data_IF_046375376481
#
_entry.id   IF_046375376481
#
_cell.length_a   1.000
_cell.length_b   1.000
_cell.length_c   1.000
_cell.angle_alpha   90.00
_cell.angle_beta   90.00
_cell.angle_gamma   90.00
#
_symmetry.space_group_name_H-M   'P 1'
#
loop_
_entity.id
_entity.type
_entity.pdbx_description
1 polymer ?
#
# COMPACT_ATOMS: atom_id res chain seq x y z
N UNK A 1 -32.78 26.53 -4.31
CA UNK A 1 -32.03 27.36 -3.55
C UNK A 1 -30.66 27.04 -4.59
N UNK A 2 -30.19 28.68 -4.78
CA UNK A 2 -28.53 29.09 -5.40
C UNK A 2 -28.11 28.93 -4.41
N UNK A 3 -26.23 28.98 -4.85
CA UNK A 3 -25.28 29.17 -4.56
C UNK A 3 -25.25 30.85 -3.77
N UNK A 4 -25.91 31.76 -4.50
CA UNK A 4 -25.54 33.16 -3.94
C UNK A 4 -27.07 33.40 -3.12
N UNK A 5 -28.22 32.69 -3.47
CA UNK A 5 -28.88 32.33 -1.68
C UNK A 5 -28.51 31.81 -0.46
N UNK A 6 -27.48 30.85 -0.44
CA UNK A 6 -26.85 30.49 0.66
C UNK A 6 -25.83 31.46 1.21
N UNK A 7 -25.09 32.10 0.83
CA UNK A 7 -24.48 33.41 0.52
C UNK A 7 -25.08 34.20 1.70
N UNK A 8 -26.31 34.98 0.87
CA UNK A 8 -27.06 35.45 1.83
C UNK A 8 -27.50 35.19 2.75
N UNK A 9 -28.09 33.71 3.12
CA UNK A 9 -28.52 33.45 4.42
C UNK A 9 -27.10 33.46 5.38
N UNK A 10 -25.96 32.99 4.43
CA UNK A 10 -24.47 32.58 5.63
C UNK A 10 -24.27 34.74 6.21
N UNK A 11 -24.36 35.75 5.19
CA UNK A 11 -24.22 37.28 5.75
C UNK A 11 -24.90 37.50 6.51
N UNK A 12 -26.69 36.75 6.61
CA UNK A 12 -27.59 37.30 7.45
C UNK A 12 -27.37 36.02 8.96
N UNK A 13 -26.31 35.91 9.15
CA UNK A 13 -26.27 34.42 10.32
C UNK A 13 -26.82 33.87 10.39
N UNK A 14 -28.12 33.20 8.94
CA UNK A 14 -29.20 31.92 8.84
C UNK A 14 -28.33 30.56 8.26
N UNK A 15 -28.09 30.39 9.11
CA UNK A 15 -27.36 28.58 8.74
C UNK A 15 -28.15 27.58 9.02
N UNK A 16 -28.98 26.67 8.44
CA UNK A 16 -29.58 25.71 8.61
C UNK A 16 -29.58 24.39 9.50
N UNK A 17 -29.77 24.11 10.55
CA UNK A 17 -29.44 22.99 11.15
C UNK A 17 -29.53 21.96 10.40
N UNK A 18 -29.89 21.46 9.42
CA UNK A 18 -30.15 20.21 8.32
C UNK A 18 -30.31 20.81 7.12
N UNK A 19 -29.90 20.35 5.84
CA UNK A 19 -30.23 20.42 4.84
C UNK A 19 -30.20 19.20 4.15
N UNK A 20 -31.82 18.78 3.65
CA UNK A 20 -32.35 17.32 3.43
C UNK A 20 -32.32 17.10 1.76
N UNK A 21 -31.69 16.56 1.22
CA UNK A 21 -31.59 16.47 -0.06
C UNK A 21 -32.47 14.94 -0.61
N UNK A 22 -33.76 15.08 -1.15
CA UNK A 22 -33.85 13.99 -1.30
C UNK A 22 -33.63 13.31 -2.80
N UNK A 23 -33.45 12.38 -3.13
CA UNK A 23 -32.60 11.58 -3.97
C UNK A 23 -33.38 10.96 -4.95
N UNK A 24 -33.52 11.36 -6.54
CA UNK A 24 -34.40 10.60 -6.87
C UNK A 24 -33.68 10.78 -8.38
N UNK A 25 -34.16 9.64 -9.41
CA UNK A 25 -34.03 10.00 -10.99
C UNK A 25 -34.78 11.04 -11.64
N UNK A 26 -33.93 11.05 -12.54
CA UNK A 26 -34.88 12.20 -13.70
C UNK A 26 -36.28 11.48 -13.84
N UNK A 27 -36.09 10.20 -14.41
CA UNK A 27 -36.95 10.05 -15.21
C UNK A 27 -38.72 9.94 -14.53
N UNK A 28 -38.00 9.32 -13.03
CA UNK A 28 -39.01 9.42 -12.03
C UNK A 28 -39.97 10.75 -11.37
N UNK A 29 -38.79 11.63 -11.08
CA UNK A 29 -39.15 12.88 -10.99
C UNK A 29 -40.23 13.19 -11.90
N UNK A 30 -40.11 13.34 -13.54
CA UNK A 30 -41.06 13.92 -14.08
C UNK A 30 -41.99 13.22 -14.40
N UNK A 31 -41.98 11.72 -14.21
CA UNK A 31 -43.25 11.10 -14.11
C UNK A 31 -43.81 11.34 -12.93
N UNK A 32 -43.83 11.62 -12.07
CA UNK A 32 -44.48 12.40 -10.51
C UNK A 32 -45.00 13.59 -10.88
N UNK A 33 -43.95 14.37 -11.48
CA UNK A 33 -44.36 15.87 -11.54
C UNK A 33 -45.90 15.92 -12.63
N UNK A 34 -45.50 15.26 -13.64
CA UNK A 34 -46.99 15.24 -14.57
C UNK A 34 -48.32 14.58 -13.77
N UNK A 35 -47.83 13.43 -12.90
CA UNK A 35 -48.94 12.96 -11.73
C UNK A 35 -49.88 13.92 -11.48
N UNK A 36 -48.80 14.93 -10.84
CA UNK A 36 -49.57 16.04 -9.76
C UNK A 36 -49.95 16.83 -10.80
N UNK A 37 -50.09 16.98 -11.87
CA UNK A 37 -50.41 18.26 -13.02
C UNK A 37 -52.16 18.41 -12.77
N UNK A 38 -52.93 16.95 -12.70
CA UNK A 38 -54.14 16.72 -12.44
C UNK A 38 -54.42 16.48 -10.84
N UNK A 39 -54.15 17.01 -9.86
CA UNK A 39 -54.29 17.15 -8.42
C UNK A 39 -55.43 18.37 -8.22
N UNK A 40 -56.51 18.70 -8.05
CA UNK A 40 -57.15 19.53 -7.44
C UNK A 40 -56.39 20.62 -6.54
N UNK A 41 -55.67 20.03 -4.92
CA UNK A 41 -55.55 20.51 -4.42
C UNK A 41 -53.66 21.17 -4.10
N UNK A 42 -53.71 22.07 -5.47
CA UNK A 42 -52.58 22.61 -5.63
C UNK A 42 -52.74 23.70 -4.82
N UNK A 43 -51.81 24.45 -3.56
CA UNK A 43 -51.79 26.11 -2.90
C UNK A 43 -51.52 27.10 -3.93
N UNK A 44 -50.32 26.88 -5.25
CA UNK A 44 -50.01 27.58 -6.30
C UNK A 44 -50.45 27.02 -7.80
N UNK A 45 -51.02 27.95 -8.38
CA UNK A 45 -50.74 27.40 -10.11
C UNK A 45 -49.48 27.11 -10.59
N UNK A 46 -49.55 25.84 -11.01
CA UNK A 46 -47.45 26.08 -11.77
C UNK A 46 -47.71 25.19 -12.92
N UNK A 47 -47.67 25.56 -14.33
CA UNK A 47 -47.73 24.95 -15.14
C UNK A 47 -45.94 23.95 -15.28
N UNK A 48 -46.56 22.88 -15.14
CA UNK A 48 -45.76 21.54 -15.57
C UNK A 48 -45.51 20.98 -16.79
N UNK A 49 -45.50 21.47 -17.83
CA UNK A 49 -45.19 20.30 -18.93
C UNK A 49 -43.91 19.56 -19.25
N UNK A 50 -44.03 18.30 -20.02
CA UNK A 50 -42.48 17.93 -19.40
C UNK A 50 -41.10 18.49 -19.74
N UNK A 51 -40.98 19.70 -20.56
CA UNK A 51 -40.25 20.57 -21.10
C UNK A 51 -39.69 21.15 -19.88
N UNK A 52 -40.75 22.26 -19.06
CA UNK A 52 -40.39 22.62 -18.22
C UNK A 52 -39.56 22.09 -17.03
N UNK A 53 -40.44 20.64 -16.66
CA UNK A 53 -39.89 20.00 -15.50
C UNK A 53 -38.49 19.67 -15.51
N UNK A 54 -37.82 18.91 -16.85
CA UNK A 54 -36.81 19.02 -17.58
C UNK A 54 -35.73 20.45 -17.41
N UNK A 55 -36.14 21.42 -17.89
CA UNK A 55 -35.51 22.06 -17.40
C UNK A 55 -35.25 22.62 -16.36
N UNK A 56 -36.36 22.65 -15.10
CA UNK A 56 -36.22 22.71 -13.66
C UNK A 56 -35.28 21.81 -13.12
N UNK A 57 -35.35 20.53 -13.29
CA UNK A 57 -34.48 19.16 -13.48
C UNK A 57 -32.87 19.69 -13.56
N UNK A 58 -32.14 20.34 -14.89
CA UNK A 58 -31.14 20.51 -15.43
C UNK A 58 -30.65 21.81 -14.48
N UNK A 59 -31.25 22.66 -14.31
CA UNK A 59 -30.90 23.86 -13.32
C UNK A 59 -31.05 23.84 -12.21
N UNK A 60 -31.47 22.76 -11.14
CA UNK A 60 -31.46 21.86 -10.14
C UNK A 60 -29.80 20.96 -9.78
N UNK A 61 -29.84 20.42 -10.68
CA UNK A 61 -28.64 19.70 -10.83
C UNK A 61 -27.38 20.27 -11.17
N UNK A 62 -27.46 21.19 -11.63
CA UNK A 62 -26.13 22.35 -11.93
C UNK A 62 -25.81 22.96 -10.65
N UNK A 63 -26.52 23.34 -9.81
CA UNK A 63 -26.52 24.05 -8.82
C UNK A 63 -26.46 23.28 -7.21
N UNK A 64 -27.05 22.28 -7.08
CA UNK A 64 -27.02 21.31 -6.11
C UNK A 64 -25.42 20.94 -5.78
N UNK A 65 -24.72 20.42 -7.15
CA UNK A 65 -23.36 19.84 -6.31
C UNK A 65 -22.58 21.19 -5.65
N UNK A 66 -22.80 22.17 -6.26
CA UNK A 66 -21.88 23.55 -5.38
C UNK A 66 -22.42 24.06 -4.03
N UNK A 67 -23.81 23.43 -3.71
CA UNK A 67 -24.45 23.69 -2.46
C UNK A 67 -23.80 22.57 -1.86
N UNK A 68 -24.46 21.24 -2.09
CA UNK A 68 -23.69 20.18 -1.30
C UNK A 68 -22.38 20.10 -0.84
N UNK A 69 -21.60 20.78 -1.42
CA UNK A 69 -19.89 21.06 -1.35
C UNK A 69 -20.12 22.16 0.02
N UNK A 70 -21.05 23.11 -0.48
CA UNK A 70 -21.23 24.29 0.57
C UNK A 70 -21.81 23.67 1.75
N UNK A 71 -22.41 23.74 1.70
CA UNK A 71 -22.91 22.86 3.40
C UNK A 71 -22.09 21.56 4.11
N UNK A 72 -21.94 20.34 3.26
CA UNK A 72 -21.34 19.56 3.67
C UNK A 72 -20.24 19.81 4.67
N UNK A 73 -19.64 20.76 3.69
CA UNK A 73 -17.62 21.11 3.79
C UNK A 73 -17.60 22.21 5.00
N UNK A 74 -18.44 22.87 4.62
CA UNK A 74 -18.59 24.02 6.01
C UNK A 74 -19.45 23.75 7.28
N UNK A 75 -20.28 22.71 6.69
CA UNK A 75 -21.35 22.73 8.17
C UNK A 75 -21.50 21.44 8.68
N UNK A 76 -20.89 20.40 7.70
CA UNK A 76 -21.10 18.78 8.03
C UNK A 76 -23.08 18.67 8.00
N UNK A 77 -23.93 19.80 7.62
CA UNK A 77 -25.36 19.12 8.25
C UNK A 77 -26.08 18.61 6.51
N UNK A 78 -25.34 18.09 5.35
CA UNK A 78 -26.23 18.01 4.48
C UNK A 78 -26.63 16.46 4.86
N UNK A 79 -27.84 16.05 4.51
CA UNK A 79 -28.34 14.68 4.48
C UNK A 79 -29.66 14.21 3.44
N UNK A 80 -28.71 13.68 2.56
CA UNK A 80 -29.22 12.60 1.12
C UNK A 80 -30.23 11.87 1.87
N UNK A 81 -31.51 11.69 1.42
CA UNK A 81 -32.46 10.96 1.74
C UNK A 81 -33.06 10.09 0.37
N UNK A 82 -33.23 8.62 -0.11
CA UNK A 82 -34.10 8.85 -0.93
C UNK A 82 -35.31 8.42 -0.95
N UNK A 83 -35.78 9.20 -1.95
CA UNK A 83 -36.88 9.57 -1.69
C UNK A 83 -38.01 8.71 -3.74
N UNK A 84 -37.66 7.27 -3.42
CA UNK A 84 -38.33 6.37 -4.23
C UNK A 84 -38.92 5.47 -2.65
N UNK A 85 -38.76 5.66 -1.87
CA UNK A 85 -39.47 4.95 -1.10
C UNK A 85 -41.03 5.63 -0.68
N UNK A 86 -41.75 5.26 0.20
CA UNK A 86 -43.02 5.76 0.50
C UNK A 86 -42.75 7.34 1.38
N UNK A 87 -43.84 7.98 1.06
CA UNK A 87 -44.14 9.34 1.70
C UNK A 87 -44.18 9.27 3.32
N UNK A 88 -44.48 8.45 3.42
CA UNK A 88 -44.60 8.03 5.41
C UNK A 88 -42.58 7.71 5.49
N UNK A 89 -42.04 6.81 4.78
CA UNK A 89 -40.64 6.28 5.46
C UNK A 89 -39.56 7.38 4.83
N UNK A 90 -40.46 8.44 3.98
CA UNK A 90 -39.43 9.91 4.09
C UNK A 90 -39.67 10.86 5.21
N UNK A 91 -40.96 10.71 5.11
CA UNK A 91 -41.10 11.96 6.68
C UNK A 91 -40.60 11.46 8.20
N UNK A 92 -40.78 9.79 8.35
CA UNK A 92 -39.88 9.04 9.43
C UNK A 92 -38.75 9.31 9.36
N UNK A 93 -38.09 8.83 8.37
CA UNK A 93 -36.43 9.70 8.03
C UNK A 93 -36.21 11.12 8.71
N UNK A 94 -36.69 11.92 8.02
CA UNK A 94 -36.51 13.40 7.82
C UNK A 94 -36.63 13.54 9.71
N UNK A 95 -37.56 13.17 10.59
CA UNK A 95 -38.18 13.76 11.45
C UNK A 95 -36.98 12.76 12.81
N UNK A 96 -36.79 11.59 12.41
CA UNK A 96 -35.54 11.20 12.66
C UNK A 96 -34.26 11.62 12.75
N UNK A 97 -33.94 12.16 11.68
CA UNK A 97 -32.52 13.10 11.71
C UNK A 97 -32.55 14.55 12.13
N UNK A 98 -33.41 15.16 12.63
CA UNK A 98 -34.09 15.99 12.89
C UNK A 98 -34.03 16.25 14.28
N UNK A 99 -34.76 15.21 14.72
CA UNK A 99 -35.04 14.52 16.72
C UNK A 99 -33.43 14.43 17.28
N UNK A 100 -32.82 13.48 16.35
CA UNK A 100 -31.37 13.38 16.74
C UNK A 100 -30.45 14.84 17.11
N UNK A 101 -30.49 15.84 15.89
CA UNK A 101 -29.74 16.58 15.92
C UNK A 101 -30.51 18.16 16.87
N UNK A 102 -32.04 17.95 17.00
CA UNK A 102 -32.71 18.76 18.35
C UNK A 102 -32.19 18.18 19.87
N UNK A 103 -31.90 17.27 19.66
CA UNK A 103 -31.70 16.51 21.26
C UNK A 103 -30.04 16.63 21.55
N UNK A 104 -29.31 16.83 20.43
CA UNK A 104 -28.06 17.20 20.91
C UNK A 104 -27.54 18.49 21.29
N UNK A 105 -28.62 19.49 20.23
CA UNK A 105 -28.76 21.11 20.63
C UNK A 105 -29.17 21.32 22.31
N UNK A 106 -29.68 20.82 22.47
CA UNK A 106 -30.54 20.40 23.63
C UNK A 106 -30.15 20.13 24.86
N UNK A 107 -29.24 19.21 24.78
CA UNK A 107 -28.26 18.28 25.53
C UNK A 107 -27.15 19.38 25.99
N UNK A 108 -26.49 20.15 24.97
CA UNK A 108 -25.58 21.18 24.68
C UNK A 108 -26.12 22.34 25.51
N UNK A 109 -27.28 22.64 24.81
CA UNK A 109 -27.70 24.51 25.90
C UNK A 109 -27.73 24.25 27.52
N UNK A 110 -28.90 22.90 27.99
CA UNK A 110 -28.72 22.55 29.29
C UNK A 110 -27.48 22.83 29.99
N UNK A 111 -26.53 22.05 29.22
CA UNK A 111 -25.23 22.06 30.03
C UNK A 111 -24.70 23.43 29.98
N UNK A 112 -24.70 24.28 29.16
CA UNK A 112 -24.63 25.60 29.09
C UNK A 112 -25.02 26.38 30.33
N UNK A 113 -26.33 26.05 30.19
CA UNK A 113 -27.06 26.72 31.25
C UNK A 113 -27.11 26.63 32.73
N UNK A 114 -26.28 25.27 33.08
CA UNK A 114 -26.02 24.67 34.39
C UNK A 114 -24.68 25.22 34.54
N UNK A 115 -23.81 26.16 33.55
CA UNK A 115 -22.91 26.43 33.78
C UNK A 115 -21.24 25.66 33.19
N UNK A 116 -21.90 24.41 32.59
CA UNK A 116 -21.21 23.13 32.42
C UNK A 116 -20.31 23.21 31.29
N UNK A 117 -20.73 24.71 30.45
CA UNK A 117 -20.28 24.49 28.99
C UNK A 117 -19.68 26.14 28.49
N UNK A 118 -18.86 26.64 28.37
CA UNK A 118 -18.45 28.37 27.70
C UNK A 118 -18.72 28.46 26.11
N UNK A 119 -19.69 27.81 25.36
CA UNK A 119 -19.65 28.46 23.99
C UNK A 119 -21.49 29.42 23.83
N UNK A 120 -21.33 30.07 24.41
CA UNK A 120 -22.33 31.87 24.24
C UNK A 120 -22.57 31.91 23.48
N UNK A 121 -21.44 31.92 22.12
CA UNK A 121 -20.94 33.05 20.88
C UNK A 121 -21.93 32.69 19.57
N UNK A 122 -21.95 31.13 19.70
CA UNK A 122 -22.55 30.32 18.40
C UNK A 122 -23.52 29.69 18.01
N UNK A 123 -24.49 29.72 19.38
CA UNK A 123 -26.00 29.30 18.85
C UNK A 123 -26.41 30.53 19.12
N UNK A 124 -26.12 31.84 20.22
CA UNK A 124 -27.15 32.73 19.88
C UNK A 124 -26.75 33.78 18.34
N UNK A 125 -25.94 33.75 17.64
CA UNK A 125 -26.02 34.02 16.54
C UNK A 125 -26.72 32.98 15.36
N UNK A 126 -26.42 32.27 15.53
CA UNK A 126 -27.69 30.76 14.78
C UNK A 126 -28.88 31.03 14.90
N UNK A 127 -29.18 31.03 16.40
CA UNK A 127 -30.82 30.98 16.98
C UNK A 127 -30.96 31.86 17.31
N UNK A 128 -31.21 33.40 17.28
CA UNK A 128 -31.43 35.07 17.65
C UNK A 128 -32.34 34.52 18.98
N UNK A 129 -31.84 34.08 19.29
CA UNK A 129 -32.34 33.86 21.13
C UNK A 129 -32.22 35.22 21.92
N UNK A 130 -32.62 36.69 21.08
CA UNK A 130 -32.84 37.36 21.74
C UNK A 130 -34.55 37.51 22.40
N UNK A 131 -34.33 37.53 23.84
CA UNK A 131 -35.77 36.82 24.69
C UNK A 131 -35.64 36.65 25.68
N UNK A 132 -33.95 36.02 26.23
CA UNK A 132 -33.89 35.12 27.31
C UNK A 132 -32.91 34.91 28.25
N UNK A 133 -32.18 36.12 28.04
CA UNK A 133 -30.50 35.98 28.65
C UNK A 133 -30.63 37.70 29.68
N UNK A 134 -31.42 37.90 30.05
CA UNK A 134 -30.88 38.31 31.90
C UNK A 134 -29.54 37.69 32.53
N UNK A 135 -28.79 38.32 32.22
CA UNK A 135 -27.29 38.22 33.46
C UNK A 135 -26.80 36.94 34.19
N UNK A 136 -26.27 36.01 33.39
CA UNK A 136 -25.17 35.25 34.36
C UNK A 136 -23.76 34.99 33.90
N UNK A 137 -23.28 35.99 35.14
CA UNK A 137 -21.63 35.87 35.31
C UNK A 137 -21.85 34.97 35.82
N UNK A 138 -20.71 33.89 36.39
CA UNK A 138 -20.15 33.14 37.12
C UNK A 138 -20.55 31.90 37.47
N UNK A 139 -20.70 30.94 36.77
CA UNK A 139 -21.01 29.48 36.82
C UNK A 139 -19.47 28.20 36.94
N UNK A 140 -20.29 27.12 37.63
CA UNK A 140 -18.94 26.25 38.51
C UNK A 140 -18.72 25.39 37.11
N UNK A 141 -17.32 24.46 37.36
CA UNK A 141 -16.65 23.59 36.62
C UNK A 141 -17.57 22.52 36.19
N UNK A 142 -17.99 21.77 35.58
CA UNK A 142 -17.23 22.29 34.09
C UNK A 142 -17.56 20.47 33.13
N UNK A 143 -18.54 20.34 32.48
CA UNK A 143 -18.89 19.16 31.83
C UNK A 143 -18.64 18.94 30.18
N UNK A 144 -17.66 18.06 30.35
CA UNK A 144 -17.54 18.01 28.25
C UNK A 144 -18.45 17.23 27.66
N UNK A 145 -19.03 18.48 26.34
CA UNK A 145 -20.44 18.54 25.91
C UNK A 145 -19.95 18.03 24.17
N UNK A 146 -20.48 16.85 23.66
CA UNK A 146 -20.62 16.32 22.23
C UNK A 146 -20.88 17.83 21.83
N UNK A 147 -19.62 17.89 20.01
CA UNK A 147 -20.43 18.99 19.13
C UNK A 147 -20.32 18.42 17.76
N UNK A 148 -20.88 16.96 17.80
CA UNK A 148 -21.74 16.81 16.76
C UNK A 148 -22.88 17.30 16.69
N UNK A 149 -23.36 17.56 15.54
CA UNK A 149 -24.45 18.37 14.85
C UNK A 149 -24.44 19.66 15.14
N UNK A 150 -24.18 20.09 16.20
CA UNK A 150 -23.95 21.81 16.42
C UNK A 150 -23.31 22.89 15.32
N UNK A 151 -23.49 22.31 13.88
CA UNK A 151 -22.68 22.86 12.74
C UNK A 151 -21.71 24.22 12.58
N UNK A 152 -20.62 23.28 13.38
CA UNK A 152 -19.22 23.91 13.68
C UNK A 152 -18.49 23.77 12.65
N UNK A 153 -17.79 24.96 12.10
CA UNK A 153 -17.31 25.46 10.87
C UNK A 153 -15.68 24.62 11.27
N UNK A 154 -15.22 24.00 10.12
CA UNK A 154 -13.64 23.97 10.31
C UNK A 154 -12.99 25.09 10.69
N UNK A 155 -13.07 26.17 10.04
CA UNK A 155 -12.44 27.65 11.07
C UNK A 155 -12.30 27.80 12.13
N UNK A 156 -13.46 27.85 12.98
CA UNK A 156 -13.72 27.74 14.04
C UNK A 156 -13.34 26.55 15.03
N UNK A 157 -13.63 25.19 14.51
CA UNK A 157 -12.72 24.62 14.93
C UNK A 157 -11.26 24.36 15.22
N UNK A 158 -10.72 24.72 14.32
CA UNK A 158 -9.06 25.23 14.31
C UNK A 158 -8.82 26.41 14.91
N UNK A 159 -9.54 27.56 15.21
CA UNK A 159 -9.46 28.77 16.60
C UNK A 159 -9.42 28.69 17.77
N UNK A 160 -10.28 27.10 17.99
CA UNK A 160 -10.01 26.62 19.37
C UNK A 160 -9.98 25.49 19.65
N UNK A 161 -8.81 24.66 18.97
CA UNK A 161 -8.45 23.11 19.36
C UNK A 161 -7.66 24.01 20.38
N UNK A 162 -7.78 22.86 21.36
CA UNK A 162 -7.31 22.77 22.59
C UNK A 162 -6.06 22.47 22.75
N UNK A 163 -4.78 22.42 24.07
CA UNK A 163 -3.25 22.25 24.02
C UNK A 163 -3.17 20.68 23.18
N UNK A 164 -3.74 19.77 22.67
CA UNK A 164 -3.41 18.46 22.03
C UNK A 164 -3.78 18.53 20.90
N UNK A 165 -4.04 19.94 20.15
CA UNK A 165 -4.45 20.11 18.83
C UNK A 165 -5.35 18.89 18.36
N UNK A 166 -4.83 18.48 17.19
CA UNK A 166 -5.57 17.21 16.54
C UNK A 166 -5.62 15.86 16.89
N UNK A 167 -4.43 15.76 18.26
CA UNK A 167 -4.16 14.76 18.74
C UNK A 167 -4.95 13.99 19.97
N UNK A 168 -5.25 12.67 20.09
CA UNK A 168 -6.31 12.77 21.08
C UNK A 168 -5.90 12.47 22.82
N UNK A 169 -6.15 13.53 23.51
CA UNK A 169 -5.93 13.59 24.83
C UNK A 169 -6.11 12.11 25.95
N UNK A 170 -6.98 11.19 25.29
CA UNK A 170 -7.27 10.49 26.18
C UNK A 170 -6.03 9.29 25.77
N UNK A 171 -5.91 9.05 24.43
CA UNK A 171 -4.70 8.03 24.42
C UNK A 171 -3.54 8.11 24.60
N UNK A 172 -2.79 9.54 24.68
CA UNK A 172 -1.84 9.95 25.88
C UNK A 172 -1.68 10.32 26.87
N UNK A 173 -2.80 10.23 27.81
CA UNK A 173 -2.91 10.08 29.12
C UNK A 173 -3.21 8.58 29.29
N UNK A 174 -3.72 7.82 28.90
CA UNK A 174 -3.67 6.34 29.49
C UNK A 174 -2.52 5.53 28.90
N UNK A 175 -2.20 5.52 27.75
CA UNK A 175 -1.41 5.04 27.22
C UNK A 175 -0.13 5.14 26.06
N UNK A 176 0.42 6.68 26.37
CA UNK A 176 1.47 7.25 25.95
C UNK A 176 1.33 7.41 24.24
N UNK A 177 0.08 7.13 24.15
CA UNK A 177 -0.24 7.17 22.35
C UNK A 177 -0.01 8.63 22.09
N UNK A 178 0.34 8.78 20.76
CA UNK A 178 0.06 9.52 19.69
C UNK A 178 -0.33 9.32 18.78
N UNK A 179 -1.96 9.73 18.44
CA UNK A 179 -2.79 9.51 17.81
C UNK A 179 -3.20 10.86 16.91
N UNK A 180 -3.06 10.59 15.81
CA UNK A 180 -3.25 12.20 15.12
C UNK A 180 -5.27 11.58 14.48
N UNK A 181 -5.90 12.63 15.23
CA UNK A 181 -7.20 12.61 14.47
C UNK A 181 -7.51 13.73 13.27
N UNK A 182 -6.42 13.87 12.54
CA UNK A 182 -6.50 15.28 11.54
C UNK A 182 -7.18 14.32 10.59
N UNK A 183 -7.18 13.43 10.28
CA UNK A 183 -7.70 12.07 9.00
C UNK A 183 -9.09 12.31 8.99
N UNK A 184 -9.95 12.41 9.93
CA UNK A 184 -11.35 12.15 10.64
C UNK A 184 -11.56 13.55 10.28
N UNK A 185 -12.39 13.85 9.39
CA UNK A 185 -13.31 15.54 9.09
C UNK A 185 -14.21 15.22 9.78
N UNK A 186 -14.95 14.33 10.30
CA UNK A 186 -16.02 14.39 10.90
C UNK A 186 -16.33 14.54 12.61
N UNK A 187 -16.74 15.09 13.16
CA UNK A 187 -17.10 15.79 14.35
C UNK A 187 -17.70 15.07 15.19
N UNK A 188 -17.89 13.71 14.79
CA UNK A 188 -18.33 12.65 15.82
C UNK A 188 -17.90 12.36 17.09
N UNK A 189 -16.55 12.36 16.55
CA UNK A 189 -15.60 12.05 18.42
C UNK A 189 -15.21 12.87 18.51
N UNK A 190 -15.84 14.24 18.61
CA UNK A 190 -14.96 15.81 19.19
C UNK A 190 -16.05 16.11 20.22
N UNK A 191 -15.59 16.51 21.40
CA UNK A 191 -16.25 17.56 22.34
C UNK A 191 -15.59 18.52 22.51
N UNK A 192 -16.27 19.41 23.11
CA UNK A 192 -16.04 20.84 23.70
C UNK A 192 -16.24 20.96 25.09
N UNK A 193 -14.88 20.99 25.79
CA UNK A 193 -14.77 21.39 27.17
C UNK A 193 -13.90 22.65 27.11
N UNK A 194 -14.29 23.32 28.36
CA UNK A 194 -14.00 24.83 28.90
C UNK A 194 -13.79 25.85 27.42
N UNK A 195 -14.36 25.56 26.69
CA UNK A 195 -14.25 27.02 25.40
C UNK A 195 -13.51 26.13 24.20
N UNK A 196 -12.82 25.08 24.64
CA UNK A 196 -12.06 24.11 23.56
C UNK A 196 -12.15 22.57 23.07
N UNK A 197 -11.56 22.61 22.01
CA UNK A 197 -12.16 21.70 21.38
C UNK A 197 -11.04 20.60 20.95
N UNK A 198 -11.86 19.01 21.39
CA UNK A 198 -10.47 18.03 21.65
C UNK A 198 -11.49 17.06 20.53
N UNK A 199 -10.71 16.49 19.74
CA UNK A 199 -11.13 15.01 19.10
C UNK A 199 -9.96 14.25 19.97
N UNK A 200 -10.82 12.94 20.01
CA UNK A 200 -10.74 11.92 20.54
C UNK A 200 -10.51 10.64 19.12
N UNK A 201 -9.66 9.62 19.64
CA UNK A 201 -9.58 8.35 19.10
C UNK A 201 -11.06 7.04 18.64
N UNK A 202 -11.67 7.11 19.39
CA UNK A 202 -12.89 6.22 19.88
C UNK A 202 -13.80 6.66 20.42
N UNK A 203 -15.03 6.23 20.03
CA UNK A 203 -16.30 6.20 20.94
C UNK A 203 -16.19 6.29 22.55
N UNK A 204 -15.50 5.04 22.73
CA UNK A 204 -15.12 4.32 23.83
C UNK A 204 -14.47 5.55 24.62
N UNK A 205 -13.13 6.12 24.23
CA UNK A 205 -12.48 7.55 24.74
C UNK A 205 -13.24 8.73 24.50
N UNK A 206 -14.45 8.46 23.87
CA UNK A 206 -15.23 10.04 23.80
C UNK A 206 -16.34 10.11 25.21
N UNK A 207 -16.59 9.11 25.49
CA UNK A 207 -17.55 8.92 26.57
C UNK A 207 -16.87 8.78 28.02
N UNK A 208 -15.36 8.13 28.20
CA UNK A 208 -14.74 8.69 29.49
C UNK A 208 -14.23 10.04 29.24
N UNK A 209 -14.03 10.39 28.03
CA UNK A 209 -13.61 11.93 28.04
C UNK A 209 -14.89 13.42 28.49
N UNK A 210 -16.21 12.64 28.14
CA UNK A 210 -17.56 13.43 28.58
C UNK A 210 -17.82 13.41 30.18
N UNK A 211 -17.25 12.21 30.65
CA UNK A 211 -17.11 11.55 32.01
C UNK A 211 -16.44 12.65 33.20
N UNK A 212 -14.93 12.24 32.55
CA UNK A 212 -14.20 13.01 33.21
C UNK A 212 -12.89 13.70 32.74
N UNK A 213 -13.34 14.81 32.40
CA UNK A 213 -12.59 15.12 30.69
C UNK A 213 -11.18 16.25 31.98
N UNK A 214 -11.14 16.51 32.94
CA UNK A 214 -10.30 17.21 33.76
C UNK A 214 -9.03 15.79 33.71
N UNK A 215 -9.30 14.64 34.01
CA UNK A 215 -8.16 13.76 34.33
C UNK A 215 -7.37 13.88 33.23
N UNK A 216 -8.06 14.05 31.58
CA UNK A 216 -7.03 13.97 30.87
C UNK A 216 -6.53 15.20 29.94
N UNK A 217 -6.50 16.13 31.18
CA UNK A 217 -5.99 18.11 30.50
C UNK A 217 -5.47 18.39 31.64
N UNK A 218 -4.38 19.13 31.58
CA UNK A 218 -3.91 19.84 32.19
C UNK A 218 -4.95 20.93 33.19
N UNK A 219 -4.43 20.53 34.92
CA UNK A 219 -3.30 20.46 35.56
C UNK A 219 -3.09 19.01 35.84
N UNK A 220 -4.23 18.22 35.60
CA UNK A 220 -3.99 16.37 36.23
C UNK A 220 -3.93 15.89 35.24
N UNK A 221 -3.53 16.37 34.08
CA UNK A 221 -3.18 15.09 32.90
C UNK A 221 -1.62 14.69 33.10
N UNK A 222 -1.24 13.17 33.01
CA UNK A 222 -0.16 12.79 33.75
C UNK A 222 1.03 13.16 32.58
N UNK A 223 0.28 13.64 31.25
CA UNK A 223 1.14 13.76 29.89
C UNK A 223 0.80 15.10 29.26
N UNK A 224 1.73 15.77 28.92
CA UNK A 224 1.47 17.02 27.98
C UNK A 224 1.76 16.41 26.48
N UNK A 225 1.12 17.20 25.95
CA UNK A 225 1.51 17.50 24.19
C UNK A 225 2.64 17.38 24.07
N UNK A 226 3.83 16.54 23.37
CA UNK A 226 5.19 17.24 23.19
C UNK A 226 5.62 18.53 21.92
N UNK A 227 6.19 18.88 22.44
CA UNK A 227 6.36 20.31 21.42
C UNK A 227 6.53 19.92 19.73
N UNK A 228 6.29 20.61 18.95
CA UNK A 228 5.82 20.13 17.30
C UNK A 228 7.01 19.57 16.80
N UNK A 229 8.44 19.98 17.16
CA UNK A 229 9.87 19.68 16.79
C UNK A 229 10.09 18.14 17.15
N UNK A 230 9.26 17.32 18.36
CA UNK A 230 9.06 16.09 18.88
C UNK A 230 7.96 15.58 18.42
N UNK A 231 7.12 15.76 17.68
CA UNK A 231 6.26 15.04 16.99
C UNK A 231 6.14 14.29 15.85
N UNK A 232 6.24 12.90 15.73
CA UNK A 232 6.21 12.30 14.43
C UNK A 232 5.22 13.45 13.05
N UNK A 233 5.95 12.53 11.60
CA UNK A 233 5.31 13.55 10.73
C UNK A 233 5.31 12.87 9.50
N UNK A 234 4.23 12.28 8.90
CA UNK A 234 4.40 11.80 7.77
C UNK A 234 4.69 12.45 6.20
N UNK A 235 5.73 11.59 5.56
CA UNK A 235 6.40 12.35 4.75
C UNK A 235 5.98 11.65 3.23
N UNK A 236 6.15 12.78 2.18
CA UNK A 236 5.88 11.87 0.73
C UNK A 236 6.88 12.07 0.45
N UNK A 237 7.06 11.10 -0.74
CA UNK A 237 8.48 10.17 -1.47
C UNK A 237 8.80 11.56 -2.13
N UNK A 238 7.95 12.26 -2.49
CA UNK A 238 8.44 13.78 -3.30
C UNK A 238 9.33 14.81 -1.73
N UNK A 239 8.21 14.72 -0.65
CA UNK A 239 8.97 15.32 0.20
C UNK A 239 10.70 14.82 0.92
N UNK A 240 10.64 13.10 0.55
CA UNK A 240 11.59 12.97 1.45
C UNK A 240 12.80 13.19 0.00
N UNK A 241 12.64 12.79 -0.77
CA UNK A 241 13.71 13.22 -2.50
C UNK A 241 14.32 14.74 -2.31
N UNK A 242 13.76 15.63 -1.94
CA UNK A 242 13.51 16.89 -1.37
C UNK A 242 14.66 17.70 -0.56
N UNK A 243 14.78 16.35 0.42
CA UNK A 243 15.69 16.33 1.49
C UNK A 243 17.46 16.24 0.93
N UNK A 244 17.63 15.58 0.27
CA UNK A 244 18.90 15.06 -0.72
C UNK A 244 19.61 16.22 -0.20
N UNK A 245 20.81 16.14 0.32
CA UNK A 245 21.73 15.03 0.59
C UNK A 245 21.89 14.61 2.12
N UNK A 246 20.92 14.74 2.95
CA UNK A 246 19.91 14.27 3.92
C UNK A 246 19.81 12.79 3.91
N UNK A 247 20.32 11.85 4.74
CA UNK A 247 20.13 10.34 4.85
C UNK A 247 19.32 9.73 5.52
N UNK A 248 18.63 9.00 5.49
CA UNK A 248 17.98 8.21 6.13
C UNK A 248 18.15 7.26 7.18
N UNK A 249 17.61 7.43 8.67
CA UNK A 249 17.58 6.85 9.79
C UNK A 249 17.95 4.99 9.81
N UNK A 250 19.17 4.77 10.04
CA UNK A 250 18.87 2.92 10.53
C UNK A 250 19.06 2.78 8.81
N UNK A 251 19.81 3.07 7.95
CA UNK A 251 20.12 2.84 6.64
C UNK A 251 19.12 2.44 5.94
N UNK A 252 18.00 3.05 5.81
CA UNK A 252 16.51 2.47 5.25
C UNK A 252 15.56 1.05 5.63
N UNK A 253 16.74 0.35 7.07
CA UNK A 253 15.62 -0.68 7.52
C UNK A 253 14.52 0.00 8.66
N UNK A 254 13.55 -0.81 8.39
CA UNK A 254 12.07 -0.70 9.38
C UNK A 254 12.44 -0.57 10.61
N UNK A 255 12.60 0.21 11.24
CA UNK A 255 12.71 0.37 13.22
C UNK A 255 12.05 -0.65 13.50
N UNK A 256 10.64 -0.55 13.34
CA UNK A 256 9.56 -1.68 13.78
C UNK A 256 9.43 -3.01 13.86
N UNK A 257 9.83 -3.15 12.18
CA UNK A 257 10.32 -4.65 12.21
C UNK A 257 11.19 -5.04 12.53
N UNK A 258 12.60 -4.48 13.19
CA UNK A 258 13.91 -4.49 13.95
C UNK A 258 13.71 -4.84 15.47
N UNK A 259 12.78 -3.91 15.36
CA UNK A 259 12.69 -3.97 17.45
C UNK A 259 11.34 -5.04 17.85
N UNK A 260 10.74 -5.65 16.74
CA UNK A 260 9.50 -6.74 17.51
C UNK A 260 10.13 -7.66 17.12
N UNK A 261 10.78 -7.35 16.12
CA UNK A 261 11.64 -8.79 15.64
C UNK A 261 12.69 -9.25 17.15
N UNK A 262 12.70 -8.89 17.41
CA UNK A 262 13.82 -9.01 18.85
C UNK A 262 15.32 -8.59 18.37
N UNK A 263 15.43 -7.35 17.45
CA UNK A 263 16.45 -7.02 17.04
C UNK A 263 17.41 -8.35 16.62
N UNK A 264 16.71 -9.09 15.97
CA UNK A 264 17.54 -10.23 14.75
C UNK A 264 17.86 -9.86 13.87
N UNK A 265 18.69 -10.62 12.83
CA UNK A 265 18.91 -10.19 11.68
C UNK A 265 18.53 -10.64 10.52
N UNK A 266 17.14 -11.50 10.83
CA UNK A 266 15.97 -11.66 9.80
C UNK A 266 14.81 -10.95 9.94
N UNK A 267 14.79 -9.93 10.95
CA UNK A 267 13.88 -9.06 10.83
C UNK A 267 14.61 -7.79 10.54
N UNK A 268 15.82 -7.54 9.84
CA UNK A 268 16.09 -6.24 9.22
C UNK A 268 15.93 -6.23 7.56
N UNK A 269 13.93 -5.88 7.57
CA UNK A 269 13.87 -5.90 6.07
C UNK A 269 13.37 -4.51 5.90
N UNK A 270 14.36 -3.85 4.53
CA UNK A 270 14.16 -2.43 3.62
C UNK A 270 12.59 -1.68 4.09
N UNK A 271 12.51 -0.55 4.58
CA UNK A 271 11.28 0.27 4.24
C UNK A 271 11.26 0.75 2.95
N UNK A 272 9.88 0.91 2.76
CA UNK A 272 9.87 1.58 1.55
C UNK A 272 9.47 2.94 1.70
N UNK A 273 10.02 4.22 0.63
CA UNK A 273 9.91 5.12 0.82
C UNK A 273 8.88 5.86 1.20
N UNK A 274 7.59 4.84 -0.04
CA UNK A 274 6.00 5.87 0.37
C UNK A 274 5.59 5.59 2.00
N UNK A 275 6.37 5.17 2.64
CA UNK A 275 6.00 5.17 4.54
C UNK A 275 6.82 5.75 5.11
N UNK A 276 7.37 7.15 4.41
CA UNK A 276 8.41 7.58 5.55
C UNK A 276 7.98 8.55 6.57
N UNK A 277 8.60 8.85 7.66
CA UNK A 277 8.24 9.69 8.66
C UNK A 277 9.42 10.71 9.35
N UNK A 278 8.97 11.32 9.27
CA UNK A 278 10.24 12.39 10.11
C UNK A 278 9.86 12.50 11.65
N UNK A 279 10.89 12.47 12.31
CA UNK A 279 10.76 12.19 14.47
C UNK A 279 12.16 12.65 14.17
N UNK A 280 12.38 14.00 14.99
CA UNK A 280 13.74 14.46 15.56
C UNK A 280 14.36 15.03 14.48
N UNK A 281 13.99 15.84 13.34
CA UNK A 281 14.64 15.75 12.51
C UNK A 281 15.32 14.69 11.76
N UNK A 282 15.02 13.71 12.16
CA UNK A 282 15.32 12.32 11.09
C UNK A 282 14.50 11.96 10.42
N UNK A 283 15.00 11.03 9.30
CA UNK A 283 13.72 10.44 8.67
C UNK A 283 13.98 8.95 8.28
N UNK A 284 12.58 8.28 8.79
CA UNK A 284 12.92 6.73 9.29
C UNK A 284 11.49 6.26 8.05
N UNK A 285 11.96 5.18 7.49
CA UNK A 285 11.14 4.48 6.33
C UNK A 285 10.89 2.90 6.98
N UNK A 286 9.15 2.70 6.71
CA UNK A 286 9.04 1.31 7.44
C UNK A 286 8.35 0.55 5.65
N UNK A 287 8.65 -0.84 6.52
CA UNK A 287 7.76 -1.74 5.34
C UNK A 287 6.44 -1.80 4.70
N UNK A 288 5.36 -1.56 5.83
CA UNK A 288 3.90 -1.43 5.83
C UNK A 288 3.39 -0.26 6.22
N UNK A 289 2.11 0.31 5.72
CA UNK A 289 1.29 1.54 6.69
C UNK A 289 1.30 0.83 7.96
N UNK A 290 0.91 0.00 8.25
CA UNK A 290 0.94 -0.75 9.58
C UNK A 290 2.23 -0.10 10.82
N UNK A 291 3.06 -0.66 10.48
CA UNK A 291 4.21 -0.66 10.76
C UNK A 291 4.62 1.06 11.12
N UNK A 292 4.02 1.50 9.76
CA UNK A 292 4.42 3.00 9.96
C UNK A 292 3.58 3.67 10.92
N UNK A 293 2.09 3.80 11.40
CA UNK A 293 1.28 3.58 12.31
C UNK A 293 1.79 3.23 13.25
N UNK A 294 2.20 1.98 13.97
CA UNK A 294 2.75 1.75 15.00
C UNK A 294 3.88 2.55 15.51
N UNK A 295 4.91 2.99 14.65
CA UNK A 295 6.14 4.70 15.39
C UNK A 295 5.23 5.36 15.51
N UNK A 296 4.60 6.23 14.40
CA UNK A 296 3.44 7.20 14.88
C UNK A 296 3.00 7.13 16.17
N UNK A 297 2.24 5.74 16.55
CA UNK A 297 1.90 5.86 17.91
C UNK A 297 2.93 6.12 18.82
N UNK A 298 3.98 5.56 18.67
CA UNK A 298 5.31 5.34 19.93
C UNK A 298 6.46 5.44 19.11
N UNK A 299 6.51 6.62 18.98
CA UNK A 299 8.30 7.12 18.51
C UNK A 299 9.40 7.12 19.64
N UNK A 300 8.85 7.50 20.58
CA UNK A 300 9.73 7.01 21.47
C UNK A 300 10.42 5.91 22.18
N UNK A 301 9.48 4.78 21.23
CA UNK A 301 10.13 3.40 21.71
C UNK A 301 10.83 2.74 20.91
N UNK A 302 10.68 3.40 19.53
CA UNK A 302 11.47 2.70 18.49
C UNK A 302 12.75 3.83 18.04
N UNK A 303 12.61 5.09 18.15
CA UNK A 303 13.98 5.71 17.61
C UNK A 303 15.51 5.84 17.59
N UNK A 304 15.79 5.23 18.92
CA UNK A 304 17.11 4.73 19.13
C UNK A 304 17.40 3.63 19.29
N UNK A 305 17.31 3.00 17.69
CA UNK A 305 17.65 1.77 17.52
C UNK A 305 19.37 1.58 17.02
N UNK A 306 20.45 0.91 17.21
CA UNK A 306 21.66 0.36 16.55
C UNK A 306 21.27 -0.53 16.09
N UNK A 307 21.80 -0.11 14.52
CA UNK A 307 22.36 -1.07 13.41
C UNK A 307 22.90 -1.95 13.92
N UNK A 308 23.01 -3.56 14.10
CA UNK A 308 24.58 -4.76 14.01
C UNK A 308 25.70 -4.39 12.99
N UNK A 309 26.75 -4.87 13.67
CA UNK A 309 27.38 -4.84 12.52
C UNK A 309 27.66 -5.27 11.14
N UNK A 310 26.74 -6.61 11.39
CA UNK A 310 26.38 -7.36 10.08
C UNK A 310 25.27 -6.80 9.74
N UNK A 311 25.30 -6.70 8.59
CA UNK A 311 24.15 -6.00 7.40
C UNK A 311 23.97 -7.29 6.45
N UNK A 312 22.15 -7.26 6.05
CA UNK A 312 22.59 -8.07 5.35
C UNK A 312 23.00 -7.26 4.14
N UNK A 313 23.14 -7.95 2.65
CA UNK A 313 23.96 -8.12 1.43
C UNK A 313 22.77 -7.06 0.94
N UNK A 314 23.04 -5.76 -0.02
CA UNK A 314 22.33 -4.88 -0.32
C UNK A 314 21.70 -5.84 -1.31
N UNK A 315 20.77 -5.61 -1.96
CA UNK A 315 19.90 -6.76 -2.76
C UNK A 315 20.21 -6.27 -3.93
N UNK A 316 20.87 -5.27 -4.42
CA UNK A 316 21.00 -4.87 -5.70
C UNK A 316 21.44 -6.35 -6.27
N UNK A 317 20.94 -6.09 -8.00
CA UNK A 317 21.29 -7.57 -8.84
C UNK A 317 22.86 -7.21 -9.21
N UNK A 318 23.54 -7.93 -8.51
CA UNK A 318 25.30 -7.81 -9.29
C UNK A 318 24.84 -8.54 -10.45
N UNK A 319 25.69 -8.08 -11.53
CA UNK A 319 25.36 -8.81 -13.03
C UNK A 319 26.67 -9.65 -13.10
N UNK A 320 26.03 -10.83 -13.72
CA UNK A 320 27.10 -11.66 -13.63
C UNK A 320 28.20 -11.20 -14.25
N UNK A 321 28.40 -10.60 -15.22
CA UNK A 321 29.40 -9.83 -16.14
C UNK A 321 30.41 -8.95 -14.86
N UNK A 322 29.61 -8.58 -13.60
CA UNK A 322 30.25 -7.47 -12.74
C UNK A 322 31.26 -7.98 -12.16
N UNK A 323 31.35 -9.51 -11.67
CA UNK A 323 31.69 -10.49 -11.01
C UNK A 323 33.15 -10.63 -11.12
N UNK A 324 34.54 -11.09 -10.09
CA UNK A 324 36.04 -10.97 -10.69
C UNK A 324 35.90 -12.30 -11.17
N UNK A 325 36.56 -13.02 -12.01
CA UNK A 325 36.97 -13.98 -12.83
C UNK A 325 36.62 -15.10 -11.69
N UNK A 326 36.86 -15.11 -11.02
CA UNK A 326 36.36 -17.28 -9.93
C UNK A 326 34.97 -16.57 -10.13
N UNK A 327 34.35 -16.00 -9.42
CA UNK A 327 33.11 -15.57 -9.31
C UNK A 327 32.07 -15.67 -10.50
N UNK A 328 33.02 -15.42 -11.91
CA UNK A 328 31.91 -15.58 -12.65
C UNK A 328 32.19 -16.84 -13.82
N UNK A 329 33.20 -17.62 -12.93
CA UNK A 329 33.31 -18.83 -13.57
C UNK A 329 32.70 -19.88 -12.57
N UNK A 330 32.00 -19.86 -11.32
CA UNK A 330 31.36 -20.14 -10.78
C UNK A 330 29.98 -19.94 -10.75
N UNK A 331 29.73 -19.20 -10.85
CA UNK A 331 28.42 -19.13 -11.13
C UNK A 331 27.91 -18.93 -12.70
N UNK A 332 28.84 -18.68 -13.68
CA UNK A 332 28.11 -19.19 -14.97
C UNK A 332 28.45 -20.63 -15.91
N UNK A 333 29.66 -20.82 -15.40
CA UNK A 333 30.27 -21.92 -16.18
C UNK A 333 30.70 -23.46 -15.44
N UNK A 334 30.57 -23.40 -13.99
CA UNK A 334 30.47 -24.35 -13.32
C UNK A 334 29.90 -25.54 -13.47
N UNK A 335 28.32 -25.25 -13.81
CA UNK A 335 27.62 -26.27 -13.32
C UNK A 335 27.60 -27.00 -15.26
N UNK A 336 27.74 -26.22 -15.94
CA UNK A 336 28.08 -26.82 -17.72
C UNK A 336 29.34 -28.10 -17.57
N UNK A 337 30.57 -27.44 -17.29
CA UNK A 337 31.31 -27.81 -16.60
C UNK A 337 31.45 -29.03 -16.17
N UNK A 338 30.92 -29.13 -14.78
CA UNK A 338 30.71 -30.01 -14.23
C UNK A 338 29.99 -31.71 -13.87
N UNK A 339 28.62 -31.46 -15.39
CA UNK A 339 28.20 -31.78 -15.80
C UNK A 339 28.77 -32.54 -16.73
N UNK A 340 29.65 -32.34 -17.99
CA UNK A 340 30.70 -32.92 -18.50
C UNK A 340 31.64 -33.38 -18.21
N UNK A 341 32.53 -33.09 -17.19
CA UNK A 341 33.31 -34.27 -16.35
C UNK A 341 32.85 -35.00 -15.88
N UNK A 342 31.73 -34.79 -14.70
CA UNK A 342 31.17 -36.48 -14.94
C UNK A 342 30.92 -37.08 -15.70
N UNK A 343 30.41 -36.59 -16.97
CA UNK A 343 30.02 -38.05 -18.04
C UNK A 343 31.26 -38.54 -18.61
N UNK A 344 32.68 -36.99 -18.74
CA UNK A 344 33.93 -37.92 -18.80
C UNK A 344 33.97 -39.17 -17.82
N UNK A 345 33.99 -38.91 -16.78
CA UNK A 345 34.28 -39.33 -15.10
C UNK A 345 33.70 -41.04 -15.47
N UNK A 346 32.17 -41.39 -15.95
CA UNK A 346 31.70 -42.17 -16.17
C UNK A 346 31.66 -43.31 -17.19
N UNK A 347 31.93 -42.64 -18.38
CA UNK A 347 32.35 -43.08 -20.03
C UNK A 347 33.82 -43.28 -19.95
N UNK A 348 34.52 -42.60 -19.21
CA UNK A 348 36.46 -42.81 -19.34
C UNK A 348 36.62 -43.07 -20.39
N UNK A 349 36.49 -41.97 -21.87
CA UNK A 349 36.31 -42.37 -22.99
C UNK A 349 37.76 -42.40 -23.91
N UNK A 350 38.35 -43.10 -24.57
CA UNK A 350 39.52 -43.37 -25.34
C UNK A 350 39.33 -43.63 -26.28
N UNK A 351 39.65 -42.00 -27.61
CA UNK A 351 39.53 -42.45 -29.03
C UNK A 351 40.32 -43.11 -29.78
N UNK A 352 40.20 -43.92 -30.70
CA UNK A 352 41.38 -44.15 -31.41
C UNK A 352 42.37 -43.34 -31.72
N UNK A 353 43.81 -43.71 -31.59
CA UNK A 353 45.22 -42.86 -31.96
C UNK A 353 45.15 -41.65 -31.34
N UNK A 354 44.09 -40.98 -30.21
CA UNK A 354 44.61 -40.41 -29.33
C UNK A 354 44.68 -40.95 -27.77
N UNK A 355 45.36 -40.06 -27.16
CA UNK A 355 45.64 -40.08 -26.01
C UNK A 355 44.57 -39.85 -24.70
N UNK A 356 44.52 -40.68 -24.18
CA UNK A 356 43.27 -40.73 -22.65
C UNK A 356 42.69 -38.90 -22.70
N UNK A 357 44.01 -38.35 -22.54
CA UNK A 357 43.82 -36.97 -22.09
C UNK A 357 43.13 -36.00 -23.06
N UNK A 358 43.68 -36.49 -24.55
CA UNK A 358 43.18 -35.75 -25.85
C UNK A 358 41.54 -35.84 -25.90
N UNK A 359 41.37 -37.39 -25.76
CA UNK A 359 39.93 -37.93 -25.61
C UNK A 359 39.23 -37.43 -24.98
N UNK A 360 39.40 -36.89 -23.52
CA UNK A 360 38.24 -36.46 -22.79
C UNK A 360 38.44 -35.22 -22.40
N UNK A 361 39.15 -34.27 -23.26
CA UNK A 361 39.55 -32.48 -23.70
C UNK A 361 38.21 -32.36 -24.92
N UNK A 362 38.36 -33.33 -26.11
CA UNK A 362 37.77 -33.18 -27.13
C UNK A 362 36.26 -33.56 -26.59
N UNK A 363 35.95 -34.93 -25.93
CA UNK A 363 34.78 -35.41 -24.89
C UNK A 363 33.78 -34.11 -24.57
N UNK A 364 34.49 -33.19 -23.56
CA UNK A 364 34.14 -32.18 -23.10
C UNK A 364 33.80 -30.71 -24.23
N UNK A 365 34.60 -30.47 -25.16
CA UNK A 365 34.37 -29.70 -25.58
C UNK A 365 32.92 -29.84 -26.72
N UNK A 366 32.75 -31.28 -26.99
CA UNK A 366 31.87 -31.44 -27.58
C UNK A 366 30.42 -31.84 -26.49
N UNK A 367 30.66 -31.53 -25.95
CA UNK A 367 29.34 -31.59 -24.53
C UNK A 367 29.35 -30.27 -24.38
N UNK A 368 30.04 -29.27 -24.46
CA UNK A 368 29.93 -28.32 -23.94
C UNK A 368 28.92 -26.97 -25.09
N UNK A 369 29.68 -27.63 -26.28
CA UNK A 369 28.94 -27.38 -27.78
C UNK A 369 27.53 -27.90 -27.10
N UNK A 370 27.35 -29.27 -27.58
CA UNK A 370 26.13 -29.66 -27.32
C UNK A 370 24.31 -29.15 -26.76
N UNK A 371 25.63 -28.89 -25.15
CA UNK A 371 24.47 -28.50 -24.28
C UNK A 371 24.76 -26.90 -24.23
N UNK A 372 25.31 -26.13 -24.46
CA UNK A 372 24.85 -24.61 -24.40
C UNK A 372 23.48 -24.18 -24.56
N UNK A 373 23.08 -23.57 -23.55
CA UNK A 373 21.98 -22.85 -24.75
C UNK A 373 21.64 -21.82 -25.18
N UNK A 374 22.82 -21.15 -25.11
CA UNK A 374 23.10 -20.14 -25.99
C UNK A 374 23.31 -20.31 -27.48
N UNK A 375 23.70 -21.41 -27.98
CA UNK A 375 23.92 -22.01 -28.91
C UNK A 375 22.26 -22.05 -29.79
N UNK A 376 22.51 -22.08 -30.95
CA UNK A 376 21.24 -22.35 -31.96
C UNK A 376 20.78 -23.73 -31.96
N UNK A 377 19.55 -24.11 -32.00
CA UNK A 377 18.87 -25.70 -32.54
C UNK A 377 19.74 -26.31 -33.30
N UNK A 378 20.29 -25.72 -34.24
CA UNK A 378 20.88 -26.52 -35.30
C UNK A 378 22.17 -27.14 -34.92
N UNK A 379 23.52 -25.55 -34.21
CA UNK A 379 24.22 -26.33 -33.83
C UNK A 379 24.26 -27.03 -32.55
N UNK A 380 23.43 -27.15 -31.92
CA UNK A 380 23.10 -27.76 -30.20
C UNK A 380 22.64 -29.33 -31.61
N UNK A 381 21.99 -29.92 -32.09
CA UNK A 381 21.74 -30.83 -32.69
C UNK A 381 22.94 -31.27 -33.52
N UNK A 382 24.01 -30.68 -34.10
CA UNK A 382 25.03 -30.99 -34.42
C UNK A 382 26.31 -31.58 -33.80
N UNK A 383 25.99 -31.11 -32.65
CA UNK A 383 27.28 -31.49 -31.71
C UNK A 383 26.63 -32.00 -30.83
N UNK A 384 25.29 -32.80 -30.37
CA UNK A 384 25.19 -33.90 -30.14
C UNK A 384 25.24 -35.31 -31.36
N UNK A 385 24.96 -35.06 -32.19
CA UNK A 385 24.81 -36.19 -33.21
C UNK A 385 26.87 -36.57 -33.90
N UNK A 386 27.55 -35.03 -33.51
CA UNK A 386 29.12 -35.42 -33.24
C UNK A 386 29.36 -36.38 -32.08
N UNK A 387 28.82 -36.14 -30.94
CA UNK A 387 28.93 -36.40 -29.37
C UNK A 387 28.56 -37.91 -29.30
N UNK A 388 27.42 -38.09 -30.27
CA UNK A 388 26.98 -39.71 -30.17
C UNK A 388 27.90 -40.83 -30.99
N UNK A 389 28.29 -40.13 -32.37
CA UNK A 389 29.68 -40.23 -33.65
C UNK A 389 30.79 -40.35 -32.10
N UNK A 390 31.00 -39.60 -31.71
CA UNK A 390 32.92 -39.72 -30.80
C UNK A 390 32.43 -40.88 -30.00
N UNK A 391 31.05 -40.94 -29.06
CA UNK A 391 30.76 -42.37 -28.15
C UNK A 391 31.21 -43.94 -29.12
N UNK A 392 30.45 -43.69 -30.44
CA UNK A 392 30.34 -45.40 -31.09
C UNK A 392 32.12 -45.27 -31.28
N UNK A 393 32.52 -44.53 -31.82
CA UNK A 393 34.25 -44.27 -32.32
C UNK A 393 34.84 -44.73 -31.15
N UNK A 394 34.60 -44.50 -29.50
CA UNK A 394 35.67 -44.68 -28.61
C UNK A 394 35.42 -46.44 -28.31
N UNK A 395 34.27 -47.27 -28.71
CA UNK A 395 33.81 -48.46 -28.39
C UNK A 395 34.05 -49.06 -29.05
N UNK A 396 34.75 -48.90 -30.15
CA UNK A 396 35.50 -49.65 -31.45
C UNK A 396 36.53 -50.34 -31.09
N UNK A 397 37.29 -49.56 -29.98
CA UNK A 397 38.75 -50.18 -29.32
C UNK A 397 38.29 -51.47 -28.82
N UNK A 398 37.40 -51.01 -27.42
CA UNK A 398 36.54 -52.32 -26.81
C UNK A 398 35.85 -53.60 -27.75
N UNK A 399 34.94 -52.88 -28.87
CA UNK A 399 34.78 -54.13 -29.70
C UNK A 399 36.00 -54.86 -29.93
N UNK A 400 36.70 -54.69 -31.05
CA UNK A 400 37.84 -55.48 -31.74
C UNK A 400 38.70 -55.76 -30.73
N UNK A 401 38.88 -55.25 -29.48
CA UNK A 401 39.50 -55.53 -28.35
C UNK A 401 38.97 -57.19 -27.86
N UNK A 402 37.67 -57.20 -27.58
CA UNK A 402 37.13 -58.36 -27.43
C UNK A 402 36.83 -59.53 -28.75
N UNK A 403 36.82 -59.26 -29.76
CA UNK A 403 36.45 -59.74 -30.97
C UNK A 403 37.48 -60.42 -31.62
N UNK A 404 38.97 -59.49 -31.56
CA UNK A 404 40.42 -59.91 -32.18
C UNK A 404 41.00 -60.32 -31.03
N UNK A 405 41.00 -61.75 -30.57
CA UNK A 405 41.63 -62.52 -29.49
C UNK A 405 42.74 -63.06 -30.64
N UNK A 406 43.83 -63.88 -29.58
CA UNK A 406 45.06 -64.31 -30.00
C UNK A 406 45.13 -65.63 -30.83
N UNK A 407 43.97 -66.20 -31.02
CA UNK A 407 43.34 -67.11 -32.39
C UNK A 407 42.47 -66.69 -32.95
N UNK A 408 42.75 -66.48 -34.64
CA UNK A 408 42.27 -66.30 -35.74
C UNK A 408 41.00 -67.00 -35.88
N UNK A 409 39.68 -66.17 -35.93
CA UNK A 409 38.66 -66.90 -36.55
C UNK A 409 38.75 -66.99 -37.69
N UNK A 410 38.52 -67.84 -38.79
CA UNK A 410 37.90 -68.13 -39.97
C UNK A 410 36.65 -66.97 -40.41
N UNK A 411 36.64 -66.78 -41.63
CA UNK A 411 35.89 -65.46 -41.84
C UNK A 411 34.36 -65.91 -41.52
N UNK A 412 33.56 -67.22 -41.50
CA UNK A 412 32.67 -68.06 -40.73
C UNK A 412 31.75 -67.38 -39.93
N UNK A 413 33.05 -67.60 -39.01
CA UNK A 413 32.48 -67.48 -37.69
C UNK A 413 33.06 -65.85 -37.05
N UNK A 414 33.13 -64.78 -37.90
CA UNK A 414 33.30 -63.57 -37.66
C UNK A 414 32.03 -62.75 -37.45
N UNK A 415 31.52 -61.96 -36.97
CA UNK A 415 30.49 -61.23 -36.93
C UNK A 415 30.05 -60.79 -37.91
N UNK A 416 28.92 -60.50 -38.97
CA UNK A 416 28.71 -59.54 -39.70
C UNK A 416 29.45 -57.96 -39.93
N UNK A 417 29.24 -57.95 -38.74
CA UNK A 417 30.09 -56.05 -39.00
C UNK A 417 31.37 -55.76 -38.30
N UNK A 418 31.86 -56.90 -38.49
CA UNK A 418 33.49 -56.55 -38.10
C UNK A 418 34.03 -55.96 -38.93
N UNK A 419 34.19 -56.57 -40.26
CA UNK A 419 34.62 -55.37 -41.54
C UNK A 419 34.63 -54.23 -42.07
N UNK A 420 32.89 -54.28 -41.48
CA UNK A 420 33.17 -52.38 -41.63
C UNK A 420 33.35 -51.47 -40.32
N UNK A 421 33.69 -52.08 -39.28
CA UNK A 421 33.67 -51.55 -37.85
C UNK A 421 35.33 -51.56 -37.47
N UNK A 422 36.04 -52.46 -38.08
CA UNK A 422 37.97 -52.41 -38.34
C UNK A 422 37.96 -51.04 -39.67
N UNK A 423 37.55 -51.35 -40.60
CA UNK A 423 37.56 -50.13 -41.78
C UNK A 423 37.47 -48.76 -41.10
N UNK A 424 36.17 -48.95 -40.34
CA UNK A 424 36.44 -47.22 -39.31
C UNK A 424 37.40 -47.27 -38.75
N UNK A 425 37.53 -47.84 -37.79
CA UNK A 425 38.67 -47.74 -37.05
C UNK A 425 40.36 -47.50 -37.54
N UNK A 426 40.79 -48.24 -38.90
CA UNK A 426 41.66 -48.00 -39.26
C UNK A 426 41.68 -46.16 -39.87
N UNK A 427 40.09 -46.30 -40.79
CA UNK A 427 40.28 -44.81 -41.19
C UNK A 427 40.44 -43.26 -40.40
N UNK A 428 40.06 -43.81 -39.34
CA UNK A 428 40.03 -42.73 -38.03
C UNK A 428 41.74 -42.14 -37.84
N UNK A 429 42.77 -43.02 -38.53
CA UNK A 429 44.23 -42.91 -38.16
C UNK A 429 44.42 -41.41 -39.00
N UNK A 430 43.82 -41.24 -39.93
CA UNK A 430 44.18 -40.02 -40.57
C UNK A 430 43.82 -39.18 -39.97
N UNK A 431 42.54 -39.03 -39.86
CA UNK A 431 41.54 -38.19 -39.10
C UNK A 431 42.21 -37.51 -37.88
N UNK A 432 43.20 -38.60 -37.36
CA UNK A 432 43.64 -37.90 -35.64
C UNK A 432 45.12 -36.76 -36.05
N UNK A 433 45.43 -36.95 -37.16
CA UNK A 433 46.85 -36.45 -37.73
C UNK A 433 47.01 -35.00 -37.57
N UNK A 434 45.55 -34.53 -37.85
CA UNK A 434 45.58 -32.52 -37.83
C UNK A 434 44.82 -32.28 -37.28
N UNK A 435 44.77 -30.77 -36.56
CA UNK A 435 43.93 -30.26 -35.86
C UNK A 435 43.11 -29.87 -36.58
N UNK A 436 42.82 -29.91 -37.97
CA UNK A 436 41.07 -29.57 -38.48
C UNK A 436 40.32 -30.98 -38.78
N UNK A 437 41.50 -32.05 -39.04
CA UNK A 437 40.49 -33.37 -38.52
C UNK A 437 40.39 -33.64 -37.37
N UNK A 438 40.81 -33.09 -36.44
CA UNK A 438 39.96 -33.60 -35.10
C UNK A 438 38.92 -32.44 -34.86
N UNK A 439 38.86 -31.61 -35.23
CA UNK A 439 37.32 -30.67 -35.16
C UNK A 439 36.41 -31.36 -36.20
N UNK A 440 36.55 -32.36 -36.99
CA UNK A 440 35.91 -33.09 -38.43
C UNK A 440 35.27 -34.04 -37.47
N UNK A 441 36.13 -34.69 -36.17
CA UNK A 441 35.81 -35.88 -36.02
C UNK A 441 34.63 -36.21 -35.32
N UNK A 442 33.59 -36.51 -35.86
CA UNK A 442 32.15 -36.77 -35.29
C UNK A 442 30.84 -36.68 -36.45
N UNK A 443 31.40 -36.83 -38.05
CA UNK A 443 30.60 -36.97 -39.32
C UNK A 443 30.44 -35.58 -40.02
N UNK A 444 30.32 -35.79 -41.24
CA UNK A 444 30.41 -34.68 -42.03
C UNK A 444 28.93 -34.11 -42.17
#
# INVERSE_FOLDING_TARGET
>A
MTKRQADLMEARSIIPVRVIELHMETVEVVRRGLGDESKPSRPYPTRDSPQILSVRNSCFRREVASLRQHFQQQYHNWVPVDAHKSKWWVWDRILHEVQISMGHIQDYLERIRKGESQIYSIICKQYKCYGMLGVFTLCSPGQAARIQHLCITPAELQSRLGEFGHYCPVSLALHYHLVDCSLHTSLELAAEYRGHYYKVASREYLERFLEAPEQFLAPKCPYLLPPAKLLPHRLTAGQVKSRFPQQVEMKGYCPVTYLDGQQRYEALVRGNVEFAVEYREKIYIFETEEKQNKFLRSPETYWDQKLPHKLPPMGDPVHLTSLPMLGYLEQGVATSIIKGMTEVGCLKPKFPYLSVKRSAILYLAFHLKAYNPRNSDYIREKYKEKLAGFKEACELISYLGSVMTRRHKPPHEQPTDFEDKLHKFLALEDGTKTASGLIQLGGR
#
